data_IF_359768292390
#
_entry.id   IF_359768292390
#
_cell.length_a   1.000
_cell.length_b   1.000
_cell.length_c   1.000
_cell.angle_alpha   90.00
_cell.angle_beta   90.00
_cell.angle_gamma   90.00
#
_symmetry.space_group_name_H-M   'P 1'
#
loop_
_entity.id
_entity.type
_entity.pdbx_description
1 polymer ?
#
# COMPACT_ATOMS: atom_id res chain seq x y z
N UNK A 1 24.12 13.91 -36.47
CA UNK A 1 22.56 13.67 -35.93
C UNK A 1 21.51 13.41 -36.60
N UNK A 2 21.29 12.36 -36.71
CA UNK A 2 20.00 11.59 -37.87
C UNK A 2 18.93 11.37 -36.72
N UNK A 3 18.06 12.55 -36.85
CA UNK A 3 16.56 12.60 -36.34
C UNK A 3 16.16 11.49 -37.15
N UNK A 4 15.68 9.72 -36.41
CA UNK A 4 15.01 8.98 -36.65
C UNK A 4 13.17 9.13 -36.36
N UNK A 5 13.01 9.83 -37.59
CA UNK A 5 11.20 9.95 -37.18
C UNK A 5 10.72 8.21 -37.77
N UNK A 6 10.08 8.22 -36.05
CA UNK A 6 9.34 6.96 -35.89
C UNK A 6 7.90 7.15 -36.62
N UNK A 7 7.58 7.30 -37.76
CA UNK A 7 6.38 7.38 -38.73
C UNK A 7 5.39 6.50 -37.86
N UNK A 8 4.68 6.61 -37.00
CA UNK A 8 2.94 6.00 -36.76
C UNK A 8 2.14 6.04 -37.81
N UNK A 9 3.04 4.62 -38.06
CA UNK A 9 1.58 4.45 -39.25
C UNK A 9 -0.32 4.91 -38.64
N UNK A 10 -0.79 5.74 -39.06
CA UNK A 10 -2.40 5.77 -39.24
C UNK A 10 -2.70 4.78 -39.58
N UNK A 11 -3.03 3.78 -38.52
CA UNK A 11 -4.30 2.79 -39.73
C UNK A 11 -5.52 3.55 -39.25
N UNK A 12 -5.81 3.96 -40.19
CA UNK A 12 -7.08 4.71 -40.05
C UNK A 12 -8.23 3.53 -40.79
N UNK A 13 -8.87 2.81 -39.77
CA UNK A 13 -9.80 1.78 -39.77
C UNK A 13 -11.20 2.77 -40.26
N UNK A 14 -11.35 3.06 -41.16
CA UNK A 14 -13.08 3.52 -41.60
C UNK A 14 -13.56 2.42 -42.15
N UNK A 15 -14.74 2.22 -41.13
CA UNK A 15 -15.54 1.24 -41.07
C UNK A 15 -17.46 1.47 -40.52
N UNK A 16 -17.64 2.62 -40.68
CA UNK A 16 -18.86 2.71 -40.48
C UNK A 16 -20.03 1.50 -40.86
N UNK A 17 -20.94 0.49 -40.25
CA UNK A 17 -21.96 0.45 -41.15
C UNK A 17 -22.08 -0.29 -39.58
N UNK A 18 -23.87 -0.29 -39.65
CA UNK A 18 -24.46 -1.32 -38.22
C UNK A 18 -24.41 -2.84 -38.16
N UNK A 19 -23.47 -3.30 -38.67
CA UNK A 19 -23.43 -4.96 -37.75
C UNK A 19 -23.08 -5.21 -36.60
N UNK A 20 -24.28 -6.12 -35.71
CA UNK A 20 -23.61 -6.01 -34.69
C UNK A 20 -22.82 -7.30 -34.72
N UNK A 21 -20.85 -6.80 -34.55
CA UNK A 21 -20.05 -7.14 -34.68
C UNK A 21 -19.85 -8.73 -33.80
N UNK A 22 -19.63 -9.30 -33.96
CA UNK A 22 -19.48 -10.48 -32.70
C UNK A 22 -18.32 -9.81 -31.98
N UNK A 23 -18.42 -10.35 -30.25
CA UNK A 23 -17.36 -10.45 -29.53
C UNK A 23 -16.04 -10.97 -30.16
N UNK A 24 -14.79 -10.30 -29.63
CA UNK A 24 -13.75 -10.34 -30.26
C UNK A 24 -12.68 -11.40 -29.58
N UNK A 25 -12.46 -12.40 -30.38
CA UNK A 25 -11.79 -13.34 -29.78
C UNK A 25 -10.81 -13.10 -28.81
N UNK A 26 -10.27 -14.17 -27.91
CA UNK A 26 -9.13 -14.02 -26.88
C UNK A 26 -7.84 -13.21 -27.45
N UNK A 27 -8.06 -14.02 -28.80
CA UNK A 27 -6.30 -13.71 -29.29
C UNK A 27 -6.62 -12.35 -30.06
N UNK A 28 -7.53 -12.13 -30.44
CA UNK A 28 -7.75 -10.50 -30.79
C UNK A 28 -7.65 -9.24 -29.65
N UNK A 29 -7.94 -9.77 -28.36
CA UNK A 29 -8.37 -9.25 -27.04
C UNK A 29 -6.18 -9.08 -26.70
N UNK A 30 -5.84 -10.07 -26.87
CA UNK A 30 -4.05 -10.07 -26.78
C UNK A 30 -3.48 -9.26 -27.85
N UNK A 31 -3.73 -9.20 -29.05
CA UNK A 31 -2.83 -8.52 -30.09
C UNK A 31 -3.71 -7.02 -29.80
N UNK A 32 -5.04 -6.98 -29.50
CA UNK A 32 -5.15 -5.22 -29.29
C UNK A 32 -4.43 -4.76 -27.79
N UNK A 33 -4.35 -5.08 -26.83
CA UNK A 33 -3.69 -4.94 -26.10
C UNK A 33 -2.54 -5.11 -26.15
N UNK A 34 -1.22 -5.93 -26.28
CA UNK A 34 -0.16 -5.50 -27.29
C UNK A 34 0.29 -4.53 -27.92
N UNK A 35 -0.35 -4.21 -29.08
CA UNK A 35 -0.61 -2.84 -29.50
C UNK A 35 -0.41 -1.74 -28.84
N UNK A 36 -2.11 -1.79 -27.69
CA UNK A 36 -1.94 -0.63 -26.92
C UNK A 36 -0.91 -0.44 -26.14
N UNK A 37 -0.31 -1.41 -25.62
CA UNK A 37 0.22 -1.20 -24.79
C UNK A 37 2.24 -0.86 -25.02
N UNK A 38 2.63 -1.22 -26.80
CA UNK A 38 3.95 -0.54 -27.35
C UNK A 38 3.05 0.96 -27.15
N UNK A 39 2.02 1.42 -28.06
CA UNK A 39 1.71 2.77 -28.26
C UNK A 39 1.74 3.55 -26.43
N UNK A 40 1.58 2.61 -25.44
CA UNK A 40 1.32 3.38 -24.01
C UNK A 40 2.89 3.81 -23.60
N UNK A 41 3.87 2.96 -24.09
CA UNK A 41 5.46 2.72 -23.86
C UNK A 41 5.84 3.68 -25.08
N UNK A 42 5.34 4.26 -26.22
CA UNK A 42 5.85 5.18 -27.28
C UNK A 42 5.56 6.33 -26.68
N UNK A 43 4.35 6.70 -25.86
CA UNK A 43 3.51 7.89 -26.20
C UNK A 43 4.32 9.21 -25.36
N UNK A 44 4.40 10.24 -26.31
CA UNK A 44 5.12 11.40 -26.32
C UNK A 44 4.63 12.36 -24.91
N UNK A 45 3.36 11.81 -24.42
CA UNK A 45 2.77 12.41 -23.02
C UNK A 45 1.65 11.75 -22.42
N UNK A 46 1.39 12.29 -21.18
CA UNK A 46 0.29 11.98 -20.27
C UNK A 46 -0.65 11.76 -21.13
N UNK A 47 -1.33 12.59 -21.68
CA UNK A 47 -2.90 13.25 -22.47
C UNK A 47 -2.94 11.66 -23.57
N UNK A 48 -1.54 11.49 -24.22
CA UNK A 48 -1.84 10.60 -25.46
C UNK A 48 -2.16 8.98 -24.63
N UNK A 49 -1.27 8.87 -23.56
CA UNK A 49 -1.51 7.84 -22.78
C UNK A 49 -2.67 7.48 -22.04
N UNK A 50 -3.23 8.83 -22.26
CA UNK A 50 -5.00 8.25 -21.43
C UNK A 50 -5.94 8.21 -22.63
N UNK A 51 -5.92 8.91 -23.95
CA UNK A 51 -6.05 8.76 -24.54
C UNK A 51 -6.22 7.13 -25.42
N UNK A 52 -4.73 6.04 -25.23
CA UNK A 52 -4.85 4.77 -25.90
C UNK A 52 -5.51 4.34 -24.88
N UNK A 53 -5.41 4.51 -23.81
CA UNK A 53 -6.19 3.31 -22.47
C UNK A 53 -7.72 3.70 -22.70
N UNK A 54 -8.07 5.08 -23.04
CA UNK A 54 -9.94 5.10 -23.05
C UNK A 54 -10.12 4.00 -24.36
N UNK A 55 -9.48 4.27 -25.69
CA UNK A 55 -9.88 3.83 -26.79
C UNK A 55 -9.62 2.33 -26.45
N UNK A 56 -8.67 1.58 -25.90
CA UNK A 56 -8.85 0.22 -25.88
C UNK A 56 -10.21 0.06 -24.87
N UNK A 57 -10.42 0.35 -23.61
CA UNK A 57 -11.30 0.16 -22.71
C UNK A 57 -12.31 0.60 -23.19
N UNK A 58 -12.55 1.29 -24.37
CA UNK A 58 -13.95 1.17 -25.17
C UNK A 58 -14.22 0.19 -25.97
N UNK A 59 -13.21 -0.33 -26.58
CA UNK A 59 -13.56 -1.36 -27.17
C UNK A 59 -13.37 -2.75 -26.93
N UNK A 60 -12.75 -2.95 -25.81
CA UNK A 60 -12.29 -4.27 -24.65
C UNK A 60 -12.86 -4.30 -23.14
N UNK A 61 -14.50 -3.40 -22.74
CA UNK A 61 -14.28 -2.69 -21.44
C UNK A 61 -14.16 -4.11 -20.35
N UNK A 62 -14.37 -5.16 -21.19
CA UNK A 62 -14.31 -6.60 -20.00
C UNK A 62 -14.00 -7.70 -20.66
N UNK A 63 -12.34 -7.39 -19.88
CA UNK A 63 -11.23 -8.28 -20.28
C UNK A 63 -10.28 -8.75 -18.82
N UNK A 64 -9.38 -9.65 -18.96
CA UNK A 64 -8.29 -9.90 -18.32
C UNK A 64 -7.02 -8.92 -18.34
N UNK A 65 -7.06 -7.55 -19.03
CA UNK A 65 -6.38 -6.69 -19.33
C UNK A 65 -7.13 -5.05 -18.36
N UNK A 66 -8.68 -5.07 -18.63
CA UNK A 66 -9.41 -4.41 -17.75
C UNK A 66 -8.73 -3.21 -16.65
N UNK A 67 -8.28 -4.34 -15.53
CA UNK A 67 -8.31 -3.58 -14.27
C UNK A 67 -6.82 -3.23 -14.36
N UNK A 68 -5.95 -3.96 -15.72
CA UNK A 68 -4.55 -3.13 -15.21
C UNK A 68 -4.43 -1.67 -16.25
N UNK A 69 -5.56 -1.84 -16.93
CA UNK A 69 -5.30 -0.51 -17.74
C UNK A 69 -5.92 0.50 -17.12
N UNK A 70 -7.07 0.32 -16.80
CA UNK A 70 -7.74 1.08 -15.38
C UNK A 70 -6.57 1.82 -14.40
N UNK A 71 -6.18 1.18 -13.92
CA UNK A 71 -5.27 1.09 -12.80
C UNK A 71 -4.06 2.15 -13.24
N UNK A 72 -3.58 1.98 -14.05
CA UNK A 72 -2.31 2.68 -15.17
C UNK A 72 -2.82 4.26 -15.62
N UNK A 73 -4.11 3.89 -16.34
CA UNK A 73 -4.63 5.17 -16.92
C UNK A 73 -5.25 6.16 -15.70
N UNK A 74 -5.75 5.30 -14.55
CA UNK A 74 -6.29 6.52 -13.12
C UNK A 74 -4.66 6.82 -12.63
N UNK A 75 -3.60 5.93 -12.32
CA UNK A 75 -2.63 6.49 -12.06
C UNK A 75 -1.55 8.02 -12.68
N UNK A 76 -1.93 7.81 -14.07
CA UNK A 76 -1.27 8.97 -14.88
C UNK A 76 -2.46 10.18 -14.62
N UNK A 77 -3.89 10.24 -14.52
CA UNK A 77 -4.97 10.60 -14.22
C UNK A 77 -4.32 11.67 -12.59
N UNK A 78 -4.24 11.09 -11.49
CA UNK A 78 -4.19 11.82 -10.64
C UNK A 78 -2.77 12.05 -10.93
N UNK A 79 -1.90 11.03 -10.97
CA UNK A 79 -0.27 11.49 -9.78
C UNK A 79 0.05 12.69 -11.31
N UNK A 80 0.41 12.43 -12.42
CA UNK A 80 1.19 12.58 -14.07
C UNK A 80 0.28 14.38 -13.86
N UNK A 81 -1.53 14.04 -14.03
CA UNK A 81 -2.14 15.23 -14.85
C UNK A 81 -2.84 16.05 -13.75
N UNK A 82 -3.01 15.56 -12.32
CA UNK A 82 -3.20 16.08 -11.43
C UNK A 82 -5.11 16.16 -11.02
N UNK A 83 -5.67 14.99 -12.06
CA UNK A 83 -7.07 15.12 -12.75
C UNK A 83 -7.83 13.64 -11.79
N UNK A 84 -7.96 13.74 -10.53
CA UNK A 84 -8.34 12.34 -9.31
C UNK A 84 -10.34 12.08 -10.06
N UNK A 85 -10.47 13.47 -10.35
CA UNK A 85 -11.77 13.58 -10.50
C UNK A 85 -12.20 12.96 -11.81
N UNK A 86 -11.25 13.30 -12.86
CA UNK A 86 -11.36 11.91 -14.25
C UNK A 86 -11.09 10.45 -14.40
N UNK A 87 -10.26 10.22 -12.93
CA UNK A 87 -10.38 8.71 -13.01
C UNK A 87 -11.03 8.35 -12.39
N UNK A 88 -11.62 8.83 -10.99
CA UNK A 88 -12.83 8.38 -10.72
C UNK A 88 -14.20 8.03 -11.66
N UNK A 89 -14.30 9.29 -12.63
CA UNK A 89 -15.23 8.96 -13.60
C UNK A 89 -14.83 8.14 -14.70
N UNK A 90 -13.29 7.58 -15.05
CA UNK A 90 -12.92 6.51 -16.07
C UNK A 90 -13.41 5.09 -14.95
N UNK A 91 -13.00 4.90 -14.04
CA UNK A 91 -13.34 3.39 -13.46
C UNK A 91 -14.82 3.33 -13.05
N UNK A 92 -15.61 4.03 -12.88
CA UNK A 92 -17.15 3.96 -12.40
C UNK A 92 -17.54 3.54 -13.94
N UNK A 93 -17.35 4.33 -15.44
CA UNK A 93 -17.85 4.30 -16.08
C UNK A 93 -17.37 2.71 -16.78
N UNK A 94 -16.37 2.27 -16.65
CA UNK A 94 -15.59 1.06 -17.29
C UNK A 94 -16.30 -0.01 -16.03
N UNK A 95 -16.70 0.03 -14.99
CA UNK A 95 -16.61 -0.73 -14.07
C UNK A 95 -18.06 -1.10 -14.19
N UNK A 96 -19.28 0.19 -14.79
CA UNK A 96 -20.82 0.46 -14.87
C UNK A 96 -21.14 -0.70 -16.66
N UNK A 97 -19.65 -1.09 -17.11
CA UNK A 97 -19.79 -2.04 -18.73
C UNK A 97 -19.41 -3.34 -18.44
N UNK A 98 -18.63 -3.80 -17.10
CA UNK A 98 -17.79 -4.71 -16.99
C UNK A 98 -19.10 -6.13 -16.33
N UNK A 99 -19.37 -7.40 -17.35
CA UNK A 99 -20.00 -8.30 -16.76
C UNK A 99 -19.52 -9.54 -15.59
N UNK A 100 -18.42 -9.13 -16.20
CA UNK A 100 -17.07 -10.52 -14.99
C UNK A 100 -17.31 -9.90 -13.51
N UNK A 101 -17.78 -10.80 -12.80
CA UNK A 101 -17.94 -10.31 -11.53
C UNK A 101 -16.48 -9.99 -10.79
N UNK A 102 -15.18 -10.95 -11.05
CA UNK A 102 -14.05 -10.33 -10.65
C UNK A 102 -13.11 -9.21 -10.74
N UNK A 103 -13.68 -9.21 -12.12
CA UNK A 103 -12.51 -7.93 -12.93
C UNK A 103 -14.30 -6.79 -11.96
N UNK A 104 -15.17 -6.78 -12.10
CA UNK A 104 -16.03 -5.85 -11.25
C UNK A 104 -15.60 -5.30 -10.08
N UNK A 105 -15.24 -6.70 -9.24
CA UNK A 105 -14.86 -6.18 -7.68
C UNK A 105 -13.55 -5.53 -7.91
N UNK A 106 -12.35 -5.86 -8.84
CA UNK A 106 -11.53 -5.26 -8.66
C UNK A 106 -11.38 -4.06 -9.11
N UNK A 107 -12.16 -3.70 -9.83
CA UNK A 107 -12.49 -2.42 -10.40
C UNK A 107 -13.44 -1.55 -9.29
N UNK A 108 -14.41 -2.00 -8.76
CA UNK A 108 -14.75 -1.52 -7.37
C UNK A 108 -13.89 -1.26 -6.36
N UNK A 109 -12.68 -1.84 -6.01
CA UNK A 109 -11.85 -1.88 -5.05
C UNK A 109 -10.87 -0.29 -6.00
N UNK A 110 -10.40 -0.18 -6.78
CA UNK A 110 -10.00 0.76 -7.85
C UNK A 110 -10.83 1.86 -7.47
N UNK A 111 -11.94 1.94 -7.50
CA UNK A 111 -12.98 3.27 -7.66
C UNK A 111 -13.28 3.79 -5.78
N UNK A 112 -12.96 2.64 -5.05
CA UNK A 112 -12.84 2.79 -3.33
C UNK A 112 -11.59 3.64 -3.62
N UNK A 113 -10.60 3.37 -4.24
CA UNK A 113 -9.15 4.34 -4.16
C UNK A 113 -9.15 5.43 -4.45
N UNK A 114 -9.91 5.96 -6.00
CA UNK A 114 -10.17 6.98 -7.02
C UNK A 114 -10.89 8.04 -5.77
N UNK A 115 -11.48 7.28 -4.93
CA UNK A 115 -12.64 8.34 -3.88
C UNK A 115 -12.14 8.64 -3.14
N UNK A 116 -11.26 8.00 -2.27
CA UNK A 116 -10.52 8.11 -1.14
C UNK A 116 -8.90 9.64 -1.55
N UNK A 117 -8.46 9.21 -2.87
CA UNK A 117 -7.94 10.40 -3.43
C UNK A 117 -8.68 11.78 -3.87
N UNK A 118 -10.15 11.64 -3.81
CA UNK A 118 -10.66 12.75 -4.02
C UNK A 118 -11.27 13.19 -2.63
N UNK A 119 -10.46 12.83 -1.19
CA UNK A 119 -11.39 12.63 -0.08
C UNK A 119 -13.22 12.99 0.16
N UNK A 120 -13.54 11.78 -0.84
CA UNK A 120 -15.05 11.79 -0.75
C UNK A 120 -15.33 10.74 0.04
N UNK A 121 -15.58 10.58 1.23
CA UNK A 121 -15.74 9.66 2.39
C UNK A 121 -17.24 8.99 2.05
N UNK A 122 -18.06 10.18 1.78
CA UNK A 122 -19.67 9.47 1.79
C UNK A 122 -19.78 8.69 0.58
N UNK A 123 -19.52 9.04 -0.69
CA UNK A 123 -19.32 7.85 -1.86
C UNK A 123 -18.60 6.62 -1.54
N UNK A 124 -17.42 6.74 -1.11
CA UNK A 124 -16.49 5.81 -0.72
C UNK A 124 -17.19 4.80 -0.08
N UNK A 125 -17.70 5.06 0.82
CA UNK A 125 -18.29 4.56 1.60
C UNK A 125 -19.73 3.17 1.26
N UNK A 126 -20.51 4.03 0.55
CA UNK A 126 -21.68 3.69 -0.63
C UNK A 126 -21.02 2.68 -1.20
N UNK A 127 -19.44 2.34 -1.62
CA UNK A 127 -18.96 2.08 -3.16
C UNK A 127 -18.39 0.83 -2.09
N UNK A 128 -18.07 0.78 -0.84
CA UNK A 128 -17.45 0.04 0.08
C UNK A 128 -18.46 -0.88 0.41
N UNK A 129 -19.68 -0.20 1.00
CA UNK A 129 -21.42 -1.35 1.44
C UNK A 129 -21.19 -2.62 0.48
N UNK A 130 -21.57 -1.78 -1.09
CA UNK A 130 -21.88 -2.87 -2.05
C UNK A 130 -20.80 -3.72 -2.11
N UNK A 131 -19.18 -3.49 -2.01
CA UNK A 131 -18.22 -4.99 -2.34
C UNK A 131 -18.24 -5.25 -1.03
N UNK A 132 -18.58 -5.33 0.44
CA UNK A 132 -18.74 -5.78 1.60
C UNK A 132 -19.95 -7.16 1.12
N UNK A 133 -20.91 -7.24 0.50
CA UNK A 133 -21.72 -7.75 0.09
C UNK A 133 -21.17 -9.44 -0.49
N UNK A 134 -19.96 -8.91 -1.04
CA UNK A 134 -19.39 -9.85 -2.45
C UNK A 134 -17.99 -10.63 -1.78
N UNK A 135 -18.94 -11.95 -1.54
CA UNK A 135 -17.89 -12.95 -0.56
C UNK A 135 -16.60 -13.50 -1.03
N UNK A 136 -16.07 -13.03 -2.47
CA UNK A 136 -15.03 -12.72 -2.79
C UNK A 136 -13.76 -11.64 -2.58
N UNK A 137 -13.95 -11.01 -2.08
CA UNK A 137 -13.11 -9.98 -1.19
C UNK A 137 -12.33 -11.05 -1.01
N UNK A 138 -10.93 -10.53 -1.39
CA UNK A 138 -9.81 -11.63 -0.38
C UNK A 138 -9.00 -10.16 0.78
N UNK A 139 -8.13 -10.30 1.70
CA UNK A 139 -7.25 -9.58 2.12
C UNK A 139 -6.72 -8.48 1.93
N UNK A 140 -6.20 -8.75 0.38
CA UNK A 140 -5.87 -7.21 -0.38
C UNK A 140 -6.91 -6.49 -0.36
N UNK A 141 -7.62 -6.74 -1.17
CA UNK A 141 -9.26 -6.05 -1.20
C UNK A 141 -9.86 -5.43 0.02
N UNK A 142 -9.50 -5.97 1.40
CA UNK A 142 -10.39 -5.60 2.26
C UNK A 142 -9.29 -4.46 2.85
N UNK A 143 -8.04 -4.65 3.57
CA UNK A 143 -6.99 -4.19 4.13
C UNK A 143 -7.03 -2.81 2.35
N UNK A 144 -6.98 -2.74 1.31
CA UNK A 144 -6.77 -1.16 0.27
C UNK A 144 -8.56 -0.95 0.94
N UNK A 145 -9.91 -1.34 1.42
CA UNK A 145 -10.63 -0.28 1.24
C UNK A 145 -10.56 0.23 2.37
N UNK A 146 -10.09 -0.73 3.46
CA UNK A 146 -9.71 -0.12 5.02
C UNK A 146 -8.85 0.54 5.14
N UNK A 147 -7.75 0.90 4.80
CA UNK A 147 -6.86 2.37 4.52
C UNK A 147 -7.10 3.36 3.60
N UNK A 148 -8.31 2.93 2.57
CA UNK A 148 -8.87 4.00 1.51
C UNK A 148 -9.72 4.87 2.90
N UNK A 149 -10.45 3.89 3.74
CA UNK A 149 -11.54 4.44 4.71
C UNK A 149 -10.78 5.27 5.76
N UNK A 150 -9.57 4.71 6.25
CA UNK A 150 -9.21 5.91 7.19
C UNK A 150 -8.68 6.79 6.79
N UNK A 151 -7.56 7.14 5.14
CA UNK A 151 -7.05 8.47 4.62
C UNK A 151 -8.39 9.50 4.68
N UNK A 152 -9.72 8.98 4.57
CA UNK A 152 -10.83 10.12 4.55
C UNK A 152 -11.77 9.58 5.34
N UNK A 153 -11.01 9.54 6.44
CA UNK A 153 -12.10 9.36 8.28
C UNK A 153 -13.09 8.80 8.24
N UNK A 154 -13.62 7.49 7.12
CA UNK A 154 -14.45 7.36 7.07
C UNK A 154 -14.33 5.66 8.48
N UNK A 155 -14.60 5.99 8.98
CA UNK A 155 -14.50 5.00 10.31
C UNK A 155 -14.86 3.89 10.67
N UNK A 156 -16.05 3.89 10.53
CA UNK A 156 -17.27 2.74 10.61
C UNK A 156 -16.61 1.80 9.68
N UNK A 157 -16.61 2.39 8.31
CA UNK A 157 -16.13 1.29 6.97
C UNK A 157 -14.02 1.34 7.27
N UNK A 158 -13.67 1.66 7.77
CA UNK A 158 -12.68 1.25 8.20
C UNK A 158 -12.58 0.08 9.07
N UNK A 159 -13.38 0.37 10.10
CA UNK A 159 -13.58 -0.85 11.62
C UNK A 159 -13.97 -2.28 10.74
N UNK A 160 -15.08 -1.80 9.84
CA UNK A 160 -15.39 -3.26 9.20
C UNK A 160 -14.45 -4.00 8.32
N UNK A 161 -14.14 -3.42 7.13
CA UNK A 161 -13.14 -3.98 6.32
C UNK A 161 -11.73 -4.75 6.95
N UNK A 162 -11.40 -3.29 8.03
CA UNK A 162 -9.93 -3.92 9.08
C UNK A 162 -10.41 -5.23 9.59
N UNK A 163 -11.45 -5.66 10.38
CA UNK A 163 -12.23 -6.52 11.21
C UNK A 163 -12.13 -7.75 10.72
N UNK A 164 -12.81 -7.73 8.75
CA UNK A 164 -12.90 -8.76 7.93
C UNK A 164 -11.58 -9.33 7.89
N UNK A 165 -10.37 -8.33 7.70
CA UNK A 165 -8.98 -8.55 6.87
C UNK A 165 -8.79 -9.23 8.03
N UNK A 166 -8.91 -9.13 9.80
CA UNK A 166 -8.19 -9.76 10.69
C UNK A 166 -8.26 -10.95 10.81
N UNK A 167 -9.30 -11.30 10.38
CA UNK A 167 -9.69 -12.91 10.15
C UNK A 167 -9.26 -13.07 9.42
N UNK A 168 -8.33 -13.10 8.69
CA UNK A 168 -7.31 -13.97 7.67
C UNK A 168 -6.81 -15.34 8.45
N UNK A 169 -7.05 -16.40 7.58
CA UNK A 169 -6.44 -17.18 8.23
C UNK A 169 -5.12 -18.50 7.43
N UNK A 170 -4.80 -19.59 7.33
CA UNK A 170 -3.62 -19.99 6.66
C UNK A 170 -3.99 -20.64 5.02
N UNK A 171 -5.86 -20.64 5.13
CA UNK A 171 -6.66 -21.53 4.21
C UNK A 171 -6.62 -20.10 2.81
N UNK A 172 -6.79 -18.75 3.91
CA UNK A 172 -7.78 -17.74 3.28
C UNK A 172 -6.27 -17.04 2.23
N UNK A 173 -5.38 -17.98 2.94
CA UNK A 173 -3.65 -16.68 2.33
C UNK A 173 -3.30 -17.65 1.32
N UNK A 174 -3.74 -19.02 1.55
CA UNK A 174 -2.87 -19.87 0.62
C UNK A 174 -3.75 -20.13 -0.60
N UNK A 175 -5.06 -19.73 -0.66
CA UNK A 175 -5.77 -19.12 -2.01
C UNK A 175 -5.55 -18.47 -2.82
N UNK A 176 -4.86 -16.92 -2.02
CA UNK A 176 -4.91 -15.97 -2.51
C UNK A 176 -3.32 -16.00 -3.20
N UNK A 177 -2.28 -16.80 -2.65
CA UNK A 177 -0.83 -16.73 -3.04
C UNK A 177 -0.66 -17.62 -3.70
N UNK A 178 0.24 -17.75 -4.81
CA UNK A 178 0.62 -18.46 -5.91
C UNK A 178 1.42 -19.76 -5.29
N UNK A 179 1.24 -20.55 -6.44
CA UNK A 179 1.25 -22.28 -5.50
C UNK A 179 2.96 -22.21 -5.10
N UNK A 180 3.11 -23.05 -3.47
CA UNK A 180 4.92 -23.13 -3.55
C UNK A 180 5.21 -21.81 -2.99
N UNK A 181 4.78 -20.55 -2.19
CA UNK A 181 5.35 -20.12 -1.74
C UNK A 181 5.27 -19.53 -0.45
N UNK A 182 4.23 -20.45 -0.06
CA UNK A 182 5.03 -21.25 1.66
C UNK A 182 5.43 -22.21 1.73
N UNK A 183 6.49 -22.71 1.60
CA UNK A 183 7.00 -23.89 1.64
C UNK A 183 6.96 -24.74 3.04
N UNK A 184 7.03 -24.18 4.35
CA UNK A 184 6.66 -25.18 5.33
C UNK A 184 5.34 -24.26 6.14
N UNK A 185 4.99 -24.94 7.39
CA UNK A 185 3.90 -24.76 7.80
C UNK A 185 4.55 -23.59 8.82
N UNK A 186 5.29 -23.40 9.18
CA UNK A 186 6.29 -21.96 9.91
C UNK A 186 6.10 -20.72 9.21
N UNK A 187 6.43 -20.80 7.63
CA UNK A 187 6.56 -19.65 6.70
C UNK A 187 4.79 -19.30 6.49
N UNK A 188 4.22 -19.90 6.26
CA UNK A 188 2.65 -19.85 6.62
C UNK A 188 2.00 -18.84 7.43
N UNK A 189 2.38 -19.53 8.98
CA UNK A 189 2.00 -18.80 9.88
C UNK A 189 2.22 -17.49 10.12
N UNK A 190 3.85 -17.66 9.75
CA UNK A 190 4.50 -16.45 9.91
C UNK A 190 3.82 -15.17 8.88
N UNK A 191 3.59 -15.06 7.72
CA UNK A 191 2.91 -15.01 6.80
C UNK A 191 1.82 -14.82 7.08
N UNK A 192 0.86 -15.31 7.91
CA UNK A 192 -0.67 -15.00 8.38
C UNK A 192 -0.43 -14.19 9.80
N UNK A 193 0.37 -14.12 10.54
CA UNK A 193 0.21 -13.01 11.59
C UNK A 193 1.19 -11.91 11.06
N UNK A 194 1.57 -12.00 10.16
CA UNK A 194 2.32 -10.25 9.51
C UNK A 194 1.10 -9.96 9.31
N UNK A 195 -0.17 -10.70 8.38
CA UNK A 195 -1.07 -9.77 7.71
C UNK A 195 -2.07 -9.53 8.78
N UNK A 196 -2.24 -10.21 10.09
CA UNK A 196 -3.44 -10.25 10.88
C UNK A 196 -2.49 -8.77 11.59
N UNK A 197 -1.34 -8.40 11.70
CA UNK A 197 -0.93 -7.83 12.93
C UNK A 197 -1.18 -6.43 11.85
N UNK A 198 -0.84 -6.09 10.78
CA UNK A 198 -1.32 -5.13 9.53
C UNK A 198 -2.83 -4.65 9.85
N UNK A 199 -3.49 -5.86 9.57
CA UNK A 199 -4.87 -5.65 9.73
C UNK A 199 -5.78 -4.63 10.91
N UNK A 200 -5.05 -5.42 12.17
CA UNK A 200 -5.39 -5.49 13.62
C UNK A 200 -4.69 -3.47 14.14
N UNK A 201 -3.70 -3.47 13.26
CA UNK A 201 -3.08 -1.80 13.67
C UNK A 201 -4.63 -1.47 12.78
N UNK A 202 -4.83 -1.34 11.48
CA UNK A 202 -5.85 -0.44 11.36
C UNK A 202 -7.36 -0.47 11.77
N UNK A 203 -7.44 -1.78 12.01
CA UNK A 203 -8.79 -1.96 13.49
C UNK A 203 -8.90 -1.28 14.41
N UNK A 204 -7.55 -1.59 15.24
CA UNK A 204 -7.69 -0.51 16.55
C UNK A 204 -7.58 1.22 16.31
N UNK A 205 -6.95 1.30 15.07
CA UNK A 205 -7.04 3.02 14.70
C UNK A 205 -7.82 3.35 14.76
N UNK A 206 -9.15 2.48 13.94
CA UNK A 206 -10.39 2.61 13.27
C UNK A 206 -11.52 2.16 14.87
N UNK A 207 -11.16 2.09 15.89
CA UNK A 207 -11.66 1.83 17.20
C UNK A 207 -11.62 3.41 18.24
N UNK A 208 -10.23 3.66 18.10
CA UNK A 208 -9.92 4.43 18.74
C UNK A 208 -10.62 5.77 18.39
N UNK A 209 -10.63 5.98 16.50
CA UNK A 209 -11.20 7.48 16.26
C UNK A 209 -12.75 6.97 15.97
N UNK A 210 -13.46 5.85 16.45
CA UNK A 210 -14.77 5.63 16.85
C UNK A 210 -15.16 6.04 18.66
N UNK A 211 -13.99 6.27 19.31
CA UNK A 211 -14.37 6.83 20.70
C UNK A 211 -13.98 5.56 21.81
N UNK A 212 -13.67 4.38 21.01
CA UNK A 212 -13.34 3.13 21.85
C UNK A 212 -12.44 2.94 22.64
N UNK A 213 -11.43 3.88 22.95
CA UNK A 213 -9.98 3.71 23.38
C UNK A 213 -9.59 2.23 24.03
N UNK A 214 -10.26 1.63 25.16
CA UNK A 214 -10.11 0.46 25.41
C UNK A 214 -9.86 -0.46 24.56
N UNK A 215 -11.04 -0.40 23.83
CA UNK A 215 -11.33 -2.07 22.91
C UNK A 215 -9.77 -1.30 21.77
N UNK A 216 -9.31 -0.30 21.23
CA UNK A 216 -8.26 -0.02 20.50
C UNK A 216 -6.66 -0.47 21.31
N UNK A 217 -6.62 -0.27 22.85
CA UNK A 217 -5.44 -0.53 23.08
C UNK A 217 -5.47 -2.08 23.18
N UNK A 218 -6.32 -2.98 23.26
CA UNK A 218 -6.46 -4.06 23.14
C UNK A 218 -6.13 -4.69 22.16
N UNK A 219 -6.69 -4.10 21.32
CA UNK A 219 -6.81 -4.36 19.51
C UNK A 219 -5.42 -4.59 19.38
N UNK A 220 -4.79 -2.94 19.63
CA UNK A 220 -2.96 -3.07 19.10
C UNK A 220 -2.28 -4.17 20.39
N UNK A 221 -2.77 -3.97 21.74
CA UNK A 221 -2.28 -5.12 22.44
C UNK A 221 -1.82 -6.56 21.76
N UNK A 222 -2.79 -6.79 20.99
CA UNK A 222 -2.88 -8.36 19.97
C UNK A 222 -1.82 -7.98 19.12
N UNK A 223 -2.18 -7.25 18.23
CA UNK A 223 -1.33 -6.73 17.21
C UNK A 223 0.14 -7.23 17.38
N UNK A 224 0.29 -6.44 18.28
CA UNK A 224 1.84 -6.34 18.89
C UNK A 224 2.73 -7.98 19.40
N UNK A 225 1.53 -8.67 19.40
CA UNK A 225 2.08 -10.19 19.95
C UNK A 225 2.54 -10.83 18.40
N UNK A 226 1.79 -10.38 17.16
CA UNK A 226 1.66 -10.73 15.93
C UNK A 226 2.98 -10.17 14.81
N UNK A 227 3.32 -8.78 15.50
CA UNK A 227 4.03 -8.00 14.87
C UNK A 227 5.46 -8.27 14.72
N UNK A 228 5.77 -8.03 13.42
CA UNK A 228 7.15 -8.51 12.82
C UNK A 228 8.01 -7.47 13.18
N UNK A 229 9.15 -7.05 14.24
CA UNK A 229 9.94 -5.89 13.89
C UNK A 229 11.07 -6.66 13.31
N UNK A 230 11.85 -5.31 12.48
CA UNK A 230 13.20 -5.84 12.09
C UNK A 230 14.05 -5.44 12.78
N UNK A 231 15.67 -5.25 12.54
CA UNK A 231 16.59 -5.41 13.41
C UNK A 231 16.81 -4.18 14.47
N UNK A 232 16.45 -2.98 13.86
CA UNK A 232 16.74 -1.66 14.15
C UNK A 232 14.81 -1.20 15.08
N UNK A 233 14.38 -2.03 15.48
CA UNK A 233 12.86 -2.04 15.91
C UNK A 233 11.58 -1.62 15.15
N UNK A 234 12.07 -1.14 13.96
CA UNK A 234 10.77 -0.44 13.49
C UNK A 234 9.61 -1.57 12.85
N UNK A 235 8.52 -1.48 13.07
CA UNK A 235 7.48 -2.12 12.72
C UNK A 235 7.31 -2.07 10.93
N UNK A 236 6.66 -3.26 10.32
CA UNK A 236 6.40 -3.18 8.85
C UNK A 236 5.74 -2.48 8.78
N UNK A 237 4.22 -2.23 9.90
CA UNK A 237 3.04 -1.56 9.69
C UNK A 237 3.21 -0.32 10.71
N UNK A 238 2.32 0.48 10.69
CA UNK A 238 1.83 1.62 11.54
C UNK A 238 0.82 1.50 12.67
N UNK A 239 1.40 0.65 13.23
CA UNK A 239 1.21 -0.20 14.78
C UNK A 239 1.30 0.60 15.46
N UNK A 240 3.12 0.68 15.73
CA UNK A 240 3.17 1.62 17.13
C UNK A 240 3.02 3.13 16.73
N UNK A 241 2.33 3.25 15.76
CA UNK A 241 1.96 4.70 15.39
C UNK A 241 0.44 5.35 15.54
N UNK A 242 0.07 3.94 15.52
CA UNK A 242 -1.60 4.34 16.07
C UNK A 242 -1.80 3.71 17.38
N UNK A 243 -1.20 3.12 17.87
CA UNK A 243 -1.05 2.51 19.12
C UNK A 243 -0.15 3.62 20.05
N UNK A 244 0.69 4.32 19.93
CA UNK A 244 1.56 5.58 20.51
C UNK A 244 0.45 6.50 20.39
N UNK A 245 -0.16 7.14 19.22
CA UNK A 245 -0.99 8.39 19.33
C UNK A 245 -2.35 8.13 20.35
N UNK A 246 -2.73 6.80 20.14
CA UNK A 246 -3.85 6.24 20.99
C UNK A 246 -3.53 6.43 22.69
N UNK A 247 -2.32 6.08 23.23
CA UNK A 247 -1.58 5.55 23.97
C UNK A 247 -1.48 7.44 24.93
N UNK A 248 -0.83 8.13 23.88
CA UNK A 248 -0.65 9.43 24.27
C UNK A 248 -2.45 10.47 24.75
N UNK A 249 -3.31 9.75 24.09
CA UNK A 249 -4.79 10.63 23.66
C UNK A 249 -5.21 9.82 25.66
N UNK A 250 -5.05 8.64 25.64
CA UNK A 250 -4.95 8.13 27.25
C UNK A 250 -4.56 8.65 28.02
N UNK A 251 -3.82 9.63 27.91
CA UNK A 251 -2.61 10.19 29.25
C UNK A 251 -1.67 8.95 29.76
N UNK A 252 -1.00 8.16 29.00
CA UNK A 252 -0.54 7.26 29.05
C UNK A 252 0.92 7.86 28.23
N UNK A 253 1.92 9.00 28.71
CA UNK A 253 2.50 9.35 28.18
C UNK A 253 4.11 8.85 28.04
N UNK A 254 4.26 8.33 28.87
CA UNK A 254 5.93 7.23 29.07
C UNK A 254 5.49 6.28 28.51
N UNK A 255 4.34 4.73 28.39
CA UNK A 255 4.20 3.83 27.14
C UNK A 255 3.98 4.83 25.64
N UNK A 256 3.35 5.67 25.16
CA UNK A 256 3.39 6.62 24.46
C UNK A 256 4.80 6.50 23.83
N UNK A 257 6.19 7.32 24.65
CA UNK A 257 7.44 7.28 23.71
C UNK A 257 8.08 6.02 23.77
N UNK A 258 7.82 4.93 24.47
CA UNK A 258 8.42 3.82 24.66
C UNK A 258 7.72 3.17 22.85
N UNK A 259 6.33 2.57 22.84
CA UNK A 259 6.20 2.35 21.02
C UNK A 259 6.27 2.90 19.96
N UNK A 260 6.60 4.39 20.47
CA UNK A 260 6.78 5.42 18.87
C UNK A 260 8.49 5.65 18.83
N UNK A 261 9.46 5.63 19.74
CA UNK A 261 10.60 6.01 19.50
C UNK A 261 11.41 5.40 18.49
N UNK A 262 10.90 4.01 18.03
CA UNK A 262 11.42 3.16 16.88
C UNK A 262 11.48 3.53 15.65
N UNK A 263 9.73 3.94 15.85
CA UNK A 263 9.07 4.58 14.32
C UNK A 263 9.73 5.77 13.82
N UNK A 264 9.95 6.96 15.08
CA UNK A 264 10.41 7.98 14.81
C UNK A 264 12.08 8.70 14.26
N UNK A 265 12.55 7.07 14.93
CA UNK A 265 13.91 7.45 14.78
C UNK A 265 14.68 6.78 13.94
N UNK A 266 14.03 5.56 13.25
CA UNK A 266 14.10 4.48 11.73
C UNK A 266 13.54 4.68 10.91
N UNK A 267 12.04 4.93 11.10
CA UNK A 267 11.00 4.94 10.03
C UNK A 267 10.83 6.39 8.91
N UNK A 268 10.13 6.31 8.17
CA UNK A 268 9.70 7.34 7.13
C UNK A 268 8.32 8.01 7.32
N UNK A 269 7.60 7.45 8.68
CA UNK A 269 6.47 7.86 9.39
C UNK A 269 6.07 9.37 9.58
N UNK A 270 6.43 10.41 9.41
CA UNK A 270 6.54 11.67 9.76
C UNK A 270 5.73 11.99 11.24
N UNK A 271 4.41 11.23 11.32
CA UNK A 271 3.38 11.39 11.93
C UNK A 271 4.07 11.07 13.14
N UNK A 272 4.78 9.81 13.23
CA UNK A 272 6.11 9.50 14.02
C UNK A 272 6.35 10.22 15.19
N UNK A 273 7.26 11.09 14.62
CA UNK A 273 8.21 12.11 15.11
C UNK A 273 7.90 13.33 15.94
N UNK A 274 6.57 13.61 15.07
CA UNK A 274 5.18 14.47 15.86
C UNK A 274 4.74 14.11 17.21
N UNK A 275 4.31 12.68 17.24
CA UNK A 275 3.71 12.27 17.66
C UNK A 275 4.75 12.10 18.98
N UNK A 276 5.92 11.55 18.81
CA UNK A 276 6.49 11.18 19.93
C UNK A 276 7.21 12.38 20.46
N UNK A 277 7.45 13.52 19.94
CA UNK A 277 7.68 14.56 20.56
C UNK A 277 6.57 15.37 21.71
N UNK A 278 5.86 15.13 21.18
CA UNK A 278 4.26 15.14 22.67
C UNK A 278 3.99 14.54 23.26
N UNK A 279 4.23 12.96 23.29
CA UNK A 279 4.27 12.03 24.24
C UNK A 279 5.63 12.52 25.22
N UNK A 280 6.71 13.19 24.69
CA UNK A 280 8.13 13.08 25.28
C UNK A 280 8.02 14.35 26.25
N UNK A 281 7.01 15.41 25.45
CA UNK A 281 6.86 16.52 26.38
C UNK A 281 5.57 16.23 27.50
N UNK A 282 4.73 15.94 27.05
CA UNK A 282 3.59 15.12 28.28
C UNK A 282 4.11 14.03 29.47
N UNK A 283 5.31 13.29 29.45
CA UNK A 283 5.93 12.93 30.59
C UNK A 283 6.69 13.67 31.26
N UNK A 284 6.98 14.74 30.55
CA UNK A 284 8.29 15.71 31.34
C UNK A 284 9.45 16.33 31.04
N UNK A 285 9.62 15.53 29.84
CA UNK A 285 10.76 15.82 28.91
C UNK A 285 10.85 17.39 28.74
N UNK A 286 12.36 17.88 29.22
CA UNK A 286 13.25 18.80 29.26
C UNK A 286 14.49 18.95 28.09
N UNK A 287 14.58 20.44 27.56
CA UNK A 287 15.66 20.67 26.82
C UNK A 287 15.49 20.54 24.83
N UNK A 288 16.35 20.02 24.47
CA UNK A 288 16.24 20.18 23.43
C UNK A 288 15.79 18.64 22.51
N UNK A 289 14.03 18.56 21.78
CA UNK A 289 13.98 16.88 21.58
C UNK A 289 15.02 16.24 20.67
N UNK A 290 16.02 17.27 19.78
CA UNK A 290 16.86 16.68 19.09
C UNK A 290 17.55 16.22 19.94
N UNK A 291 18.32 16.52 21.11
CA UNK A 291 19.39 16.07 22.12
C UNK A 291 18.46 14.45 22.81
N UNK A 292 17.48 15.09 22.70
CA UNK A 292 16.64 13.39 23.37
C UNK A 292 16.47 12.39 22.48
N UNK A 293 15.85 12.51 20.89
CA UNK A 293 16.55 11.75 19.93
C UNK A 293 17.99 11.29 19.44
N UNK A 294 18.58 11.74 20.08
CA UNK A 294 20.02 11.71 19.95
C UNK A 294 20.85 10.57 20.97
N UNK A 295 20.73 10.94 22.11
CA UNK A 295 20.52 10.02 23.09
C UNK A 295 19.90 8.80 22.79
N UNK A 296 18.49 8.35 22.34
CA UNK A 296 18.10 7.26 22.32
C UNK A 296 18.50 6.87 21.08
N UNK A 297 19.07 7.30 20.41
CA UNK A 297 19.59 6.37 19.01
C UNK A 297 20.92 5.96 19.62
N UNK A 298 21.70 6.34 20.58
CA UNK A 298 22.95 6.20 20.69
C UNK A 298 22.50 5.05 22.23
N UNK A 299 21.43 4.99 22.81
CA UNK A 299 20.83 4.13 23.81
C UNK A 299 20.21 3.16 23.17
N UNK A 300 20.05 2.69 22.06
CA UNK A 300 19.05 1.64 20.87
C UNK A 300 20.28 1.63 19.90
N UNK A 301 21.36 1.77 19.80
CA UNK A 301 22.33 1.21 18.90
C UNK A 301 23.00 -0.28 19.38
N UNK A 302 22.39 -1.53 18.19
CA UNK A 302 23.17 -2.76 18.68
C UNK A 302 23.91 -3.09 17.84
N UNK A 303 25.25 -3.42 18.41
CA UNK A 303 26.35 -3.74 17.32
C UNK A 303 26.57 -4.58 16.26
N UNK A 304 26.07 -4.63 15.16
CA UNK A 304 26.56 -5.08 13.93
C UNK A 304 26.64 -6.63 14.32
N UNK A 305 26.09 -8.03 13.60
CA UNK A 305 26.71 -8.77 14.16
C UNK A 305 27.90 -8.84 13.22
N UNK A 306 28.91 -9.76 13.10
CA UNK A 306 30.27 -10.22 12.70
C UNK A 306 29.57 -10.59 11.18
N UNK A 307 30.04 -10.22 10.12
CA UNK A 307 29.62 -11.34 8.44
C UNK A 307 30.97 -10.47 8.09
N UNK A 308 30.86 -11.71 6.88
CA UNK A 308 32.11 -11.75 5.77
C UNK A 308 31.40 -11.23 4.53
N UNK A 309 32.07 -10.54 3.59
CA UNK A 309 31.90 -10.06 2.51
C UNK A 309 32.99 -9.91 1.45
N UNK A 310 32.74 -10.90 0.31
CA UNK A 310 33.94 -10.58 -0.53
C UNK A 310 34.06 -9.11 -1.49
N UNK A 311 35.22 -8.95 -1.81
CA UNK A 311 35.88 -7.38 -2.12
C UNK A 311 35.36 -7.63 -3.86
N UNK A 312 35.73 -6.36 -4.48
CA UNK A 312 35.66 -6.89 -5.88
C UNK A 312 36.12 -7.72 -6.83
N UNK A 313 37.45 -8.75 -6.00
CA UNK A 313 38.07 -9.70 -6.80
C UNK A 313 37.61 -11.11 -6.24
N UNK A 314 36.63 -10.86 -5.37
CA UNK A 314 36.17 -12.48 -4.63
C UNK A 314 36.95 -12.76 -3.47
N UNK A 315 37.45 -11.61 -2.87
CA UNK A 315 38.43 -12.05 -1.26
C UNK A 315 37.48 -11.78 -0.60
N UNK A 316 37.35 -12.81 0.57
CA UNK A 316 36.42 -12.63 1.61
C UNK A 316 36.87 -12.18 2.53
N UNK A 317 36.26 -10.69 3.00
CA UNK A 317 36.89 -9.76 4.21
C UNK A 317 35.76 -10.25 5.11
N UNK A 318 36.09 -10.34 6.72
CA UNK A 318 35.36 -10.42 7.69
C UNK A 318 35.24 -9.32 8.16
N UNK A 319 34.11 -8.44 8.56
CA UNK A 319 33.66 -6.92 8.92
C UNK A 319 34.57 -6.63 10.43
N UNK A 320 34.29 -7.57 11.13
CA UNK A 320 35.36 -7.50 12.48
C UNK A 320 37.00 -6.96 12.45
N UNK A 321 37.44 -8.01 11.08
CA UNK A 321 38.95 -7.47 10.79
C UNK A 321 39.29 -6.07 10.01
N UNK A 322 38.40 -5.97 9.95
CA UNK A 322 38.56 -3.89 9.03
C UNK A 322 38.34 -3.00 10.17
N UNK A 323 38.30 -3.46 11.80
CA UNK A 323 38.30 -3.03 12.51
C UNK A 323 39.77 -2.14 13.08
N UNK A 324 40.74 -1.05 12.85
CA UNK A 324 41.73 -0.73 12.94
C UNK A 324 41.51 0.35 14.05
N UNK A 325 40.21 0.21 15.26
CA UNK A 325 40.15 0.97 16.14
C UNK A 325 39.17 1.77 16.16
N UNK A 326 38.20 2.47 14.94
CA UNK A 326 37.17 2.99 14.85
C UNK A 326 35.88 1.67 14.67
N UNK A 327 34.68 2.49 15.14
CA UNK A 327 33.52 2.14 15.85
C UNK A 327 32.80 2.15 14.02
N UNK A 328 32.80 1.31 13.18
CA UNK A 328 32.03 1.35 11.85
C UNK A 328 30.68 1.43 12.44
N UNK A 329 30.26 2.92 12.25
CA UNK A 329 28.51 2.90 12.81
C UNK A 329 28.01 2.29 10.89
N UNK A 330 27.10 1.56 10.98
CA UNK A 330 26.84 1.20 9.59
C UNK A 330 25.34 1.86 9.68
N UNK A 331 25.45 2.93 9.18
CA UNK A 331 23.96 4.18 8.98
C UNK A 331 24.17 3.65 7.42
N UNK A 332 23.14 2.76 6.93
CA UNK A 332 22.48 3.19 5.84
C UNK A 332 22.06 4.81 6.08
N UNK A 333 23.04 5.75 5.33
CA UNK A 333 22.87 7.08 4.61
C UNK A 333 21.45 6.80 3.66
N UNK A 334 20.56 7.05 3.92
CA UNK A 334 19.80 7.55 3.02
C UNK A 334 19.88 9.11 2.53
N UNK A 335 20.55 9.47 1.35
CA UNK A 335 20.14 11.01 0.99
C UNK A 335 18.47 10.99 1.10
N UNK A 336 17.99 11.62 1.90
CA UNK A 336 17.25 13.18 1.41
C UNK A 336 17.51 13.72 0.39
#
# INVERSE_FOLDING_TARGET
MRKLLISVAAVAVLGTWGCTRAPATPEQVEAAYKVAQEAWDAAPTPETKITIAKEFLAKHPDTKYTVRVVREAMNVLSEELGKPGEAETLVRAVRAKVKDPVTRRRLGVAHVGALATLKNGAQLAQVAATLGADPGLDFYDQVSIAEAAIAVEAWDTALTFATEAAGIDGEKLKAISPAGRYPTPADLERAVNKRKAWALADKGWAEFKLGRTEDALETFEVASTLDSRQIMGNSETSLPVYRGRTLLAAGKAAEAVEVLVASALYGDEKDARAALEQAWRAQGGQGSFDDYLWSERQRRAIPAPDFTLPDYEGTPHRFASLRAAEVTLLTFWFPT
#
